data_IF_891124328326
#
_entry.id   IF_891124328326
#
_cell.length_a   1.000
_cell.length_b   1.000
_cell.length_c   1.000
_cell.angle_alpha   90.00
_cell.angle_beta   90.00
_cell.angle_gamma   90.00
#
_symmetry.space_group_name_H-M   'P 1'
#
loop_
_entity.id
_entity.type
_entity.pdbx_description
1 polymer ?
#
# COMPACT_ATOMS: atom_id res chain seq x y z
N UNK A 1 1.09 5.96 19.30
CA UNK A 1 0.88 5.35 17.87
C UNK A 1 -0.28 5.53 17.16
N UNK A 2 -0.23 6.82 15.88
CA UNK A 2 -1.33 7.55 15.67
C UNK A 2 -1.82 6.53 14.91
N UNK A 3 -2.83 5.52 15.22
CA UNK A 3 -4.24 4.68 14.41
C UNK A 3 -4.64 6.43 13.45
N UNK A 4 -4.34 6.33 12.23
CA UNK A 4 -5.10 7.37 11.32
C UNK A 4 -6.66 6.94 11.05
N UNK A 5 -7.17 7.38 12.01
CA UNK A 5 -8.63 7.16 12.42
C UNK A 5 -9.42 7.31 11.13
N UNK A 6 -10.08 6.83 10.60
CA UNK A 6 -10.47 6.94 9.47
C UNK A 6 -9.85 5.87 8.05
N UNK A 7 -8.87 5.03 7.89
CA UNK A 7 -8.16 4.57 6.71
C UNK A 7 -9.14 3.25 7.14
N UNK A 8 -9.20 2.87 6.07
CA UNK A 8 -9.31 1.53 5.69
C UNK A 8 -9.39 0.47 5.34
N UNK A 9 -8.68 -0.68 6.07
CA UNK A 9 -7.42 -1.57 5.95
C UNK A 9 -7.88 -2.51 4.58
N UNK A 10 -7.25 -2.48 3.56
CA UNK A 10 -7.03 -3.04 2.64
C UNK A 10 -6.67 -5.03 2.69
N UNK A 11 -5.25 -4.54 3.23
CA UNK A 11 -3.96 -6.16 3.19
C UNK A 11 -2.68 -5.00 3.75
N UNK A 12 -2.58 -6.75 4.44
CA UNK A 12 -1.23 -6.40 5.51
C UNK A 12 -0.23 -7.33 4.99
N UNK A 13 1.05 -6.96 4.52
CA UNK A 13 1.91 -7.92 3.92
C UNK A 13 3.02 -8.13 5.14
N UNK A 14 2.62 -9.28 5.92
CA UNK A 14 3.72 -9.68 7.05
C UNK A 14 4.35 -10.86 6.39
N UNK A 15 5.49 -11.26 6.55
CA UNK A 15 6.10 -12.71 6.78
C UNK A 15 5.75 -13.49 8.17
N UNK A 16 7.39 -13.85 8.25
CA UNK A 16 7.31 -14.73 9.55
C UNK A 16 6.88 -14.26 11.11
N UNK A 17 6.83 -12.98 11.06
CA UNK A 17 6.99 -11.57 12.32
C UNK A 17 5.78 -10.79 11.85
N UNK A 18 5.16 -10.19 13.06
CA UNK A 18 3.72 -9.38 13.09
C UNK A 18 4.35 -8.46 13.39
N UNK A 19 5.68 -8.47 13.40
CA UNK A 19 6.25 -7.12 13.96
C UNK A 19 6.83 -5.39 13.05
N UNK A 20 5.93 -4.63 12.43
CA UNK A 20 5.76 -3.57 12.04
C UNK A 20 5.43 -4.26 10.49
N UNK A 21 4.47 -4.57 10.12
CA UNK A 21 4.65 -4.92 8.28
C UNK A 21 4.09 -3.89 7.75
N UNK A 22 4.25 -3.62 6.19
CA UNK A 22 3.99 -3.09 5.13
C UNK A 22 2.22 -2.78 5.16
N UNK A 23 1.38 -1.76 5.38
CA UNK A 23 -0.20 -1.84 5.19
C UNK A 23 -0.25 -1.20 4.31
N UNK A 24 -1.53 -1.75 3.33
CA UNK A 24 -2.77 -1.16 2.29
C UNK A 24 -3.74 -0.49 2.85
N UNK A 25 -4.18 0.53 2.20
CA UNK A 25 -5.28 1.32 3.09
C UNK A 25 -5.89 2.13 1.86
N UNK A 26 -7.03 2.43 1.95
CA UNK A 26 -8.29 3.23 1.26
C UNK A 26 -8.37 4.77 2.70
N UNK A 27 -8.15 5.60 2.01
CA UNK A 27 -8.34 6.85 2.66
C UNK A 27 -9.60 7.64 1.97
N UNK A 28 -11.14 7.98 2.87
CA UNK A 28 -12.48 8.12 1.76
C UNK A 28 -11.92 9.68 1.76
N UNK A 29 -11.28 10.05 3.04
CA UNK A 29 -11.45 11.38 3.52
C UNK A 29 -10.54 12.20 2.40
N UNK A 30 -9.06 11.81 1.52
CA UNK A 30 -8.30 12.23 1.28
C UNK A 30 -8.89 12.60 -0.31
N UNK A 31 -7.95 13.31 -0.95
CA UNK A 31 -8.14 13.89 -2.60
C UNK A 31 -7.97 12.40 -3.47
N UNK A 32 -8.75 12.57 -4.17
CA UNK A 32 -8.62 11.23 -6.01
C UNK A 32 -7.04 10.86 -5.62
N UNK A 33 -6.21 12.23 -6.22
CA UNK A 33 -4.73 12.15 -5.98
C UNK A 33 -3.85 11.53 -5.46
N UNK A 34 -4.50 10.85 -3.85
CA UNK A 34 -4.07 10.87 -2.65
C UNK A 34 -4.99 9.22 -1.91
N UNK A 35 -5.61 8.73 -2.82
CA UNK A 35 -7.11 7.84 -1.74
C UNK A 35 -6.10 6.68 -1.56
N UNK A 36 -5.42 6.10 -2.51
CA UNK A 36 -4.66 4.42 -1.93
C UNK A 36 -3.51 5.43 -1.09
N UNK A 37 -3.23 4.26 -0.12
CA UNK A 37 -1.71 4.87 0.85
C UNK A 37 -1.44 3.28 1.38
N UNK A 38 -0.14 3.54 1.49
CA UNK A 38 0.75 2.16 1.56
C UNK A 38 1.77 3.02 2.72
N UNK A 39 2.12 1.46 3.10
CA UNK A 39 2.96 1.99 4.93
C UNK A 39 3.64 1.32 4.54
N UNK A 40 4.88 1.40 4.88
CA UNK A 40 6.25 0.30 5.61
C UNK A 40 6.25 0.78 7.13
N UNK A 41 7.04 -0.24 7.50
CA UNK A 41 7.85 -0.74 9.09
C UNK A 41 8.41 0.74 9.33
N UNK A 42 9.27 1.25 8.57
CA UNK A 42 10.06 2.28 8.93
C UNK A 42 9.35 3.88 9.05
N UNK A 43 8.02 3.89 8.64
CA UNK A 43 7.30 4.98 8.92
C UNK A 43 7.14 5.89 7.52
N UNK A 44 7.81 5.31 6.53
CA UNK A 44 7.60 5.67 5.06
C UNK A 44 5.94 5.59 4.78
N UNK A 45 5.75 6.14 3.86
CA UNK A 45 4.07 6.46 3.25
C UNK A 45 4.18 6.94 1.74
N UNK A 46 3.84 5.74 0.98
CA UNK A 46 3.13 6.51 -0.15
C UNK A 46 1.70 6.24 -0.50
N UNK A 47 1.46 7.69 -0.92
CA UNK A 47 0.04 7.85 -1.57
C UNK A 47 -0.07 8.07 -2.95
N UNK A 48 -1.40 7.49 -3.67
CA UNK A 48 -1.16 7.53 -4.83
C UNK A 48 -2.97 7.65 -5.25
N UNK A 49 -3.25 8.18 -6.28
CA UNK A 49 -4.55 7.89 -6.81
C UNK A 49 -5.04 5.92 -7.14
N UNK A 50 -6.46 6.39 -6.77
CA UNK A 50 -6.85 4.32 -7.16
C UNK A 50 -6.13 4.18 -8.87
N UNK A 51 -5.98 4.72 -9.79
CA UNK A 51 -5.83 4.68 -11.13
C UNK A 51 -4.48 4.43 -11.37
N UNK A 52 -3.66 5.27 -10.58
CA UNK A 52 -2.05 5.05 -10.36
C UNK A 52 -1.60 3.23 -9.48
N UNK A 53 -2.93 2.96 -8.57
CA UNK A 53 -3.20 1.83 -8.13
C UNK A 53 -3.03 0.76 -9.00
N UNK A 54 -4.17 1.19 -9.95
CA UNK A 54 -5.20 -0.24 -10.97
C UNK A 54 -3.65 -0.50 -11.81
N UNK A 55 -2.99 0.38 -12.23
CA UNK A 55 -2.01 0.19 -12.95
C UNK A 55 -0.75 -0.31 -12.64
N UNK A 56 -0.70 -0.38 -11.35
CA UNK A 56 0.21 -1.10 -10.54
C UNK A 56 -0.10 -2.28 -10.23
N UNK A 57 -1.31 -2.48 -10.01
CA UNK A 57 -1.80 -3.70 -9.69
C UNK A 57 -1.67 -4.74 -11.21
N UNK A 58 -2.23 -3.97 -12.29
CA UNK A 58 -2.28 -4.90 -14.07
C UNK A 58 -0.87 -5.15 -13.84
N UNK A 59 0.30 -4.30 -13.85
CA UNK A 59 1.95 -4.38 -13.85
C UNK A 59 2.36 -5.54 -13.32
N UNK A 60 1.63 -5.62 -11.81
CA UNK A 60 2.37 -6.85 -11.15
C UNK A 60 1.41 -8.16 -11.53
N UNK A 61 0.05 -8.09 -12.15
CA UNK A 61 0.16 -9.19 -12.51
C UNK A 61 0.25 -10.35 -13.46
N UNK A 62 1.16 -8.83 -14.70
CA UNK A 62 1.52 -9.42 -15.78
C UNK A 62 3.46 -9.61 -15.53
N UNK A 63 3.44 -9.48 -14.07
CA UNK A 63 5.03 -10.10 -13.63
C UNK A 63 6.04 -9.09 -14.27
N UNK A 64 5.92 -8.11 -14.45
CA UNK A 64 6.76 -6.88 -14.68
C UNK A 64 7.73 -6.67 -13.57
N UNK A 65 6.92 -6.76 -12.06
CA UNK A 65 7.44 -6.60 -10.70
C UNK A 65 8.54 -7.80 -10.28
N UNK A 66 8.15 -8.93 -11.14
CA UNK A 66 8.95 -10.12 -10.48
C UNK A 66 10.13 -10.00 -10.58
N UNK A 67 11.03 -9.42 -11.43
CA UNK A 67 12.46 -9.43 -11.33
C UNK A 67 13.00 -8.27 -10.17
N UNK A 68 11.75 -7.27 -10.00
CA UNK A 68 12.58 -6.60 -8.49
C UNK A 68 12.15 -7.35 -7.49
N UNK A 69 10.86 -8.12 -7.42
CA UNK A 69 10.25 -8.84 -5.90
C UNK A 69 11.02 -10.15 -6.10
N UNK A 70 12.58 -11.12 -6.67
CA UNK A 70 12.86 -11.98 -6.18
C UNK A 70 14.02 -11.58 -5.75
N UNK A 71 14.74 -10.32 -5.89
CA UNK A 71 16.19 -10.08 -5.19
C UNK A 71 16.25 -10.12 -3.66
#
# INVERSE_FOLDING_TARGET
>A
MNEPHGLEPVATFCGNCDCGCPQLFVDPAAPAERRIVLTDDFGQRVQMSADQFASLVEDAKGGKLDGVASA
#
